data_IF_633163084759
#
_entry.id   IF_633163084759
#
_cell.length_a   1.000
_cell.length_b   1.000
_cell.length_c   1.000
_cell.angle_alpha   90.00
_cell.angle_beta   90.00
_cell.angle_gamma   90.00
#
_symmetry.space_group_name_H-M   'P 1'
#
loop_
_entity.id
_entity.type
_entity.pdbx_description
1 polymer ?
#
# COMPACT_ATOMS: atom_id res chain seq x y z
N UNK A 1 -17.85 -10.85 5.04
CA UNK A 1 -16.89 -9.73 5.46
C UNK A 1 -15.83 -10.19 4.02
N UNK A 2 -15.93 -10.07 3.06
CA UNK A 2 -14.56 -10.04 1.74
C UNK A 2 -13.53 -9.84 2.25
N UNK A 3 -12.19 -10.42 2.08
CA UNK A 3 -10.72 -9.77 2.60
C UNK A 3 -10.21 -9.71 1.45
N UNK A 4 -9.38 -8.67 1.37
CA UNK A 4 -8.37 -8.68 0.26
C UNK A 4 -7.12 -9.68 0.34
N UNK A 5 -6.40 -10.11 -0.64
CA UNK A 5 -4.84 -10.32 0.09
C UNK A 5 -3.83 -9.34 0.01
N UNK A 6 -2.57 -9.24 0.59
CA UNK A 6 -1.79 -8.14 0.25
C UNK A 6 -0.91 -7.75 -1.15
N UNK A 7 -1.06 -8.87 -2.18
CA UNK A 7 -0.80 -9.11 -2.90
C UNK A 7 -1.61 -8.29 -3.92
N UNK A 8 -2.71 -8.44 -4.11
CA UNK A 8 -4.04 -7.82 -5.01
C UNK A 8 -3.96 -6.36 -4.21
N UNK A 9 -3.62 -6.05 -2.96
CA UNK A 9 -3.23 -4.64 -2.46
C UNK A 9 -2.11 -3.93 -3.04
N UNK A 10 -1.02 -4.79 -3.16
CA UNK A 10 0.02 -3.92 -3.86
C UNK A 10 -0.31 -3.82 -5.37
N UNK A 11 -0.84 -4.78 -6.35
CA UNK A 11 -1.15 -4.76 -7.34
C UNK A 11 -2.05 -3.80 -7.99
N UNK A 12 -3.42 -3.53 -6.82
CA UNK A 12 -4.29 -2.02 -6.86
C UNK A 12 -3.49 -0.53 -6.65
N UNK A 13 -2.66 -0.93 -5.97
CA UNK A 13 -1.61 0.59 -5.45
C UNK A 13 -0.66 0.55 -6.48
N UNK A 14 -0.19 -0.20 -6.96
CA UNK A 14 1.03 -0.37 -8.41
C UNK A 14 0.08 0.44 -9.92
N UNK A 15 -1.07 0.19 -9.37
CA UNK A 15 -2.36 0.62 -11.30
C UNK A 15 -2.67 1.66 -10.74
N UNK A 16 -2.45 2.40 -9.21
CA UNK A 16 -3.58 3.64 -8.73
C UNK A 16 -2.64 4.59 -9.88
N UNK A 17 -3.25 5.37 -10.41
CA UNK A 17 -2.50 6.74 -11.39
C UNK A 17 -2.12 6.04 -12.67
N UNK A 18 -2.53 4.68 -13.51
CA UNK A 18 -2.25 4.28 -14.84
C UNK A 18 -3.81 4.95 -15.09
N UNK A 19 -4.15 5.06 -16.22
CA UNK A 19 -5.01 4.77 -17.38
C UNK A 19 -5.87 4.16 -17.14
N UNK A 20 -7.38 4.19 -16.53
CA UNK A 20 -8.51 3.51 -16.65
C UNK A 20 -8.31 3.14 -15.13
N UNK A 21 -7.57 3.53 -13.94
CA UNK A 21 -7.91 3.01 -12.38
C UNK A 21 -7.68 4.62 -11.51
N UNK A 22 -8.68 4.29 -10.55
CA UNK A 22 -8.73 5.29 -9.62
C UNK A 22 -7.22 5.53 -9.46
N UNK A 23 -7.42 7.52 -9.65
CA UNK A 23 -5.60 7.39 -8.71
C UNK A 23 -5.66 7.65 -7.03
N UNK A 24 -6.86 7.49 -6.52
CA UNK A 24 -6.92 8.00 -5.49
C UNK A 24 -8.08 6.18 -4.53
N UNK A 25 -7.15 5.60 -3.35
CA UNK A 25 -7.64 4.79 -2.45
C UNK A 25 -7.75 5.22 -1.38
N UNK A 26 -8.40 4.45 -0.48
CA UNK A 26 -8.29 4.72 1.20
C UNK A 26 -7.53 3.40 2.09
N UNK A 27 -6.53 3.95 3.04
CA UNK A 27 -6.25 2.79 3.95
C UNK A 27 -6.49 3.15 5.32
N UNK A 28 -6.48 1.66 5.82
CA UNK A 28 -6.45 1.81 7.25
C UNK A 28 -5.55 0.88 8.16
N UNK A 29 -4.56 1.84 9.03
CA UNK A 29 -3.68 1.43 9.63
C UNK A 29 -3.34 1.53 11.11
N UNK A 30 -2.60 0.43 11.54
CA UNK A 30 -2.04 0.63 13.28
C UNK A 30 -1.07 1.83 13.07
N UNK A 31 -0.91 2.50 14.08
CA UNK A 31 -0.17 3.84 14.40
C UNK A 31 0.61 3.07 15.43
N UNK A 32 1.92 3.78 16.04
CA UNK A 32 3.36 3.33 16.89
C UNK A 32 2.51 3.27 18.26
N UNK A 33 0.90 3.97 18.83
CA UNK A 33 0.82 4.04 19.90
C UNK A 33 -0.19 2.73 20.05
N UNK A 34 -0.49 2.35 18.92
CA UNK A 34 -1.45 0.93 18.98
C UNK A 34 -2.59 1.21 18.35
N UNK A 35 -2.79 2.76 18.74
CA UNK A 35 -4.54 2.84 17.72
C UNK A 35 -4.40 2.90 15.96
N UNK A 36 -5.86 3.04 15.90
CA UNK A 36 -5.88 2.89 14.43
C UNK A 36 -6.03 4.32 13.67
N UNK A 37 -5.03 4.43 12.61
CA UNK A 37 -5.60 5.30 12.01
C UNK A 37 -5.65 5.11 9.99
N UNK A 38 -6.68 6.27 9.88
CA UNK A 38 -7.16 5.84 8.46
C UNK A 38 -7.20 7.42 7.75
N UNK A 39 -6.96 6.92 6.56
CA UNK A 39 -6.12 8.32 5.60
C UNK A 39 -7.25 7.98 4.35
N UNK A 40 -7.96 9.31 3.59
CA UNK A 40 -9.12 8.75 2.51
C UNK A 40 -8.06 9.47 1.41
N UNK A 41 -8.64 8.96 0.50
CA UNK A 41 -8.30 10.08 -1.15
C UNK A 41 -6.56 9.78 -0.95
N UNK A 42 -6.00 9.12 -0.92
CA UNK A 42 -4.43 8.98 -1.17
C UNK A 42 -4.33 8.55 -2.59
N UNK A 43 -2.95 8.87 -2.84
CA UNK A 43 -2.70 8.04 -3.86
C UNK A 43 -0.81 7.51 -3.85
N UNK A 44 -1.06 6.94 -4.74
CA UNK A 44 0.75 6.51 -4.83
C UNK A 44 1.51 7.89 -5.20
N UNK A 45 2.83 8.08 -4.67
CA UNK A 45 3.69 8.85 -5.43
C UNK A 45 3.94 8.93 -6.69
N UNK A 46 4.16 9.41 -7.77
CA UNK A 46 4.77 9.87 -8.87
C UNK A 46 6.01 9.33 -8.80
N UNK A 47 7.09 9.33 -9.68
CA UNK A 47 7.92 9.10 -9.96
C UNK A 47 9.31 8.50 -8.98
N UNK A 48 8.60 8.04 -8.47
CA UNK A 48 9.20 6.85 -7.70
C UNK A 48 9.60 5.60 -8.49
N UNK A 49 10.53 5.09 -8.87
CA UNK A 49 10.95 3.91 -9.80
C UNK A 49 10.54 3.03 -8.19
N UNK A 50 9.87 2.04 -8.08
CA UNK A 50 10.02 0.96 -7.89
C UNK A 50 11.08 0.17 -7.91
N UNK A 51 12.44 -0.05 -6.93
CA UNK A 51 13.72 0.16 -8.19
C UNK A 51 13.71 -1.06 -9.13
N UNK A 52 14.72 -1.21 -9.32
CA UNK A 52 15.50 -2.12 -10.98
C UNK A 52 14.79 -3.44 -10.42
N UNK A 53 13.48 -4.01 -11.82
CA UNK A 53 13.20 -5.35 -11.81
C UNK A 53 14.03 -6.32 -11.05
N UNK A 54 13.97 -6.88 -10.11
CA UNK A 54 14.38 -8.15 -8.80
C UNK A 54 13.50 -8.48 -9.81
N UNK A 55 14.58 -10.13 -9.95
CA UNK A 55 13.73 -11.54 -10.27
C UNK A 55 12.84 -11.89 -9.28
N UNK A 56 12.01 -12.39 -9.31
CA UNK A 56 11.06 -13.06 -8.40
C UNK A 56 11.87 -13.91 -7.55
N UNK A 57 12.65 -14.39 -7.67
CA UNK A 57 13.78 -15.18 -6.71
C UNK A 57 14.03 -14.07 -5.52
N UNK A 58 14.18 -12.67 -5.69
CA UNK A 58 14.43 -11.91 -4.76
C UNK A 58 13.72 -11.17 -4.00
N UNK A 59 12.28 -10.81 -4.48
CA UNK A 59 10.68 -10.98 -4.08
C UNK A 59 10.55 -11.70 -2.85
N UNK A 60 11.21 -12.82 -3.06
CA UNK A 60 10.85 -14.06 -1.82
C UNK A 60 11.94 -13.76 -0.46
N UNK A 61 12.89 -13.07 -0.87
CA UNK A 61 13.81 -12.93 0.19
C UNK A 61 13.48 -11.52 1.06
N UNK A 62 12.77 -10.34 0.18
CA UNK A 62 12.45 -9.33 0.84
C UNK A 62 11.28 -9.51 1.63
N UNK A 63 10.03 -10.47 1.41
CA UNK A 63 9.27 -10.35 2.59
C UNK A 63 9.61 -10.99 3.68
N UNK A 64 11.00 -10.36 4.21
CA UNK A 64 11.37 -10.11 5.64
C UNK A 64 11.91 -8.77 6.06
N UNK A 65 11.67 -7.82 5.00
CA UNK A 65 12.19 -6.72 5.03
C UNK A 65 10.89 -5.76 4.73
N UNK A 66 10.38 -5.86 5.42
CA UNK A 66 8.56 -5.09 5.57
C UNK A 66 8.55 -3.36 4.79
N UNK A 67 8.22 -3.89 3.41
CA UNK A 67 8.16 -2.61 2.19
C UNK A 67 7.35 -1.99 2.75
N UNK A 68 7.48 -0.45 2.46
CA UNK A 68 6.53 0.73 2.69
C UNK A 68 5.83 1.17 1.43
N UNK A 69 4.60 1.63 1.40
CA UNK A 69 3.71 2.38 0.37
C UNK A 69 3.94 3.69 0.19
N UNK A 70 4.39 4.06 -0.28
CA UNK A 70 4.87 5.73 -0.70
C UNK A 70 3.63 6.58 -1.29
N UNK A 71 3.31 7.49 -0.69
CA UNK A 71 2.06 8.36 -0.37
C UNK A 71 1.68 9.52 -0.74
N UNK A 72 0.88 9.62 -1.32
CA UNK A 72 0.79 11.54 -1.49
C UNK A 72 -0.80 11.76 -0.83
N UNK A 73 -1.17 12.77 0.08
CA UNK A 73 -2.49 12.64 0.62
C UNK A 73 -2.86 13.79 -0.25
N UNK A 74 -4.81 14.37 -0.47
CA UNK A 74 -5.37 15.09 -1.08
C UNK A 74 -4.78 16.87 -1.29
N UNK A 75 -3.87 16.99 0.01
CA UNK A 75 -3.67 17.68 0.24
C UNK A 75 -1.59 17.62 -0.62
N UNK A 76 -1.40 17.40 -1.15
CA UNK A 76 -0.02 17.16 -1.40
C UNK A 76 1.36 16.68 -0.48
N UNK A 77 0.43 16.11 0.79
CA UNK A 77 1.57 15.87 1.57
C UNK A 77 1.85 14.16 1.63
N UNK A 78 3.23 14.48 1.57
CA UNK A 78 4.35 13.00 1.53
C UNK A 78 4.54 12.37 2.63
N UNK A 79 3.68 10.86 2.49
CA UNK A 79 4.25 10.22 3.85
C UNK A 79 4.23 8.60 3.42
N UNK A 80 5.03 8.17 4.73
CA UNK A 80 5.57 6.66 4.21
C UNK A 80 3.75 5.79 5.22
N UNK A 81 3.80 4.23 4.38
CA UNK A 81 3.34 3.60 5.60
C UNK A 81 3.95 2.17 5.73
N UNK A 82 4.29 2.00 6.67
CA UNK A 82 4.82 -0.05 6.50
C UNK A 82 3.76 -0.78 6.36
N UNK A 83 3.81 -1.82 5.42
CA UNK A 83 3.30 -2.53 4.90
C UNK A 83 2.54 -3.44 5.92
N UNK A 84 3.57 -3.96 6.77
CA UNK A 84 2.68 -4.67 8.20
C UNK A 84 2.11 -4.09 9.21
N UNK A 85 1.85 -2.47 8.79
CA UNK A 85 0.72 -1.94 9.83
C UNK A 85 -0.29 -1.65 8.76
N UNK A 86 -0.76 -2.06 7.77
CA UNK A 86 -1.73 -1.98 6.94
C UNK A 86 -3.16 -3.36 7.22
N UNK A 87 -4.24 -2.71 7.71
CA UNK A 87 -5.21 -3.38 7.87
C UNK A 87 -6.28 -3.49 6.98
N UNK A 88 -6.89 -2.18 6.23
CA UNK A 88 -7.91 -2.09 5.40
C UNK A 88 -7.13 -1.39 4.00
N UNK A 89 -7.79 -2.19 2.84
CA UNK A 89 -7.60 -1.19 1.56
C UNK A 89 -9.34 -0.82 0.78
N UNK A 90 -9.48 0.09 0.57
CA UNK A 90 -10.72 0.60 0.13
C UNK A 90 -11.58 -0.56 0.94
N UNK A 91 -11.68 -0.09 2.27
CA UNK A 91 -12.66 -0.91 3.08
C UNK A 91 -13.34 -2.16 3.45
N UNK A 92 -11.95 -3.00 2.51
CA UNK A 92 -11.78 -4.38 2.74
C UNK A 92 -10.36 -4.78 3.43
N UNK A 93 -10.60 -5.76 4.79
CA UNK A 93 -9.57 -6.14 5.59
C UNK A 93 -8.42 -7.38 4.76
N UNK A 94 -7.16 -6.65 5.31
CA UNK A 94 -6.05 -7.42 4.33
C UNK A 94 -5.63 -8.58 5.01
N UNK A 95 -5.59 -9.82 4.39
CA UNK A 95 -4.92 -10.44 4.69
C UNK A 95 -3.26 -11.01 4.78
N UNK A 96 -2.70 -10.66 5.67
CA UNK A 96 -1.47 -10.77 5.48
C UNK A 96 -0.47 -12.10 5.19
N UNK A 97 -1.34 -13.11 5.07
CA UNK A 97 -0.99 -15.06 5.43
C UNK A 97 -0.43 -15.33 4.11
N UNK A 98 0.23 -14.71 3.28
CA UNK A 98 0.70 -15.13 1.92
C UNK A 98 1.71 -13.34 1.77
#
# INVERSE_FOLDING_TARGET
>A
MFGIYLSQVLAEYRASGTSGHSPYFDLTYRKQDGSFGTKTSVCRRAGETIGPKKDLTSIKHENRQAGKLHLVDKNGHKFELHIPLLLSFNGKTIDHRF
#
